data_IF_910328309857
#
_entry.id   IF_910328309857
#
_cell.length_a   1.000
_cell.length_b   1.000
_cell.length_c   1.000
_cell.angle_alpha   90.00
_cell.angle_beta   90.00
_cell.angle_gamma   90.00
#
_symmetry.space_group_name_H-M   'P 1'
#
loop_
_entity.id
_entity.type
_entity.pdbx_description
1 polymer ?
#
# COMPACT_ATOMS: atom_id res chain seq x y z
N UNK A 1 27.93 -11.36 9.66
CA UNK A 1 28.02 -9.65 10.14
C UNK A 1 28.69 -8.65 9.20
N UNK A 2 29.67 -9.49 8.41
CA UNK A 2 30.88 -8.87 8.05
C UNK A 2 30.24 -8.07 6.82
N UNK A 3 29.26 -8.62 5.55
CA UNK A 3 29.54 -8.09 4.27
C UNK A 3 28.78 -6.96 4.20
N UNK A 4 27.60 -6.45 4.79
CA UNK A 4 26.95 -5.19 4.57
C UNK A 4 27.91 -3.99 5.30
N UNK A 5 28.98 -4.70 6.32
CA UNK A 5 29.88 -3.55 6.82
C UNK A 5 30.95 -3.06 5.73
N UNK A 6 31.47 -4.28 5.03
CA UNK A 6 32.40 -4.39 4.02
C UNK A 6 32.30 -3.56 2.96
N UNK A 7 31.05 -3.72 2.73
CA UNK A 7 30.08 -3.01 1.45
C UNK A 7 29.80 -1.45 1.52
N UNK A 8 29.55 -0.89 2.86
CA UNK A 8 29.21 0.55 3.53
C UNK A 8 30.60 0.71 3.28
N UNK A 9 31.72 0.15 3.85
CA UNK A 9 33.01 0.52 4.00
C UNK A 9 33.53 1.18 2.25
N UNK A 10 33.35 0.10 1.34
CA UNK A 10 33.51 -0.09 -0.30
C UNK A 10 32.78 1.03 -0.73
N UNK A 11 31.59 1.66 -0.43
CA UNK A 11 30.85 2.51 -1.50
C UNK A 11 31.72 4.14 -0.38
N UNK A 12 31.54 3.93 0.93
CA UNK A 12 32.73 5.06 1.16
C UNK A 12 33.72 5.75 1.09
N UNK A 13 34.66 4.44 0.42
CA UNK A 13 36.04 4.59 0.14
C UNK A 13 35.77 5.28 -1.54
N UNK A 14 34.74 4.49 -2.04
CA UNK A 14 34.97 4.51 -3.67
C UNK A 14 33.79 6.35 -3.80
N UNK A 15 33.10 6.78 -3.04
CA UNK A 15 32.78 8.60 -2.71
C UNK A 15 34.46 9.41 -2.01
N UNK A 16 34.90 8.74 -1.68
CA UNK A 16 36.39 9.94 -1.49
C UNK A 16 37.37 9.54 -2.51
N UNK A 17 37.68 8.68 -3.49
CA UNK A 17 38.41 8.38 -4.66
C UNK A 17 37.57 9.19 -5.98
N UNK A 18 36.16 9.14 -5.64
CA UNK A 18 36.09 10.01 -6.84
C UNK A 18 36.27 11.57 -7.31
N UNK A 19 36.26 11.88 -8.55
CA UNK A 19 36.98 12.97 -9.19
C UNK A 19 35.88 14.09 -8.96
N UNK A 20 34.73 13.99 -8.39
CA UNK A 20 33.59 14.92 -7.88
C UNK A 20 34.17 15.66 -6.44
N UNK A 21 34.58 14.27 -5.78
CA UNK A 21 35.06 14.79 -4.20
C UNK A 21 36.73 15.55 -4.17
N UNK A 22 37.25 14.61 -4.82
CA UNK A 22 38.51 15.62 -5.17
C UNK A 22 38.16 16.97 -5.61
N UNK A 23 37.45 17.14 -6.60
CA UNK A 23 36.72 18.53 -6.89
C UNK A 23 36.10 19.63 -5.76
N UNK A 24 35.46 18.63 -5.29
CA UNK A 24 34.69 19.43 -3.82
C UNK A 24 35.96 20.11 -2.80
N UNK A 25 37.25 18.56 -2.59
CA UNK A 25 38.17 19.56 -2.08
C UNK A 25 39.17 20.13 -2.11
N UNK A 26 39.48 20.04 -3.40
CA UNK A 26 40.65 21.28 -3.60
C UNK A 26 39.77 22.46 -3.91
N UNK A 27 38.42 22.81 -4.11
CA UNK A 27 37.77 23.74 -3.54
C UNK A 27 37.41 24.00 -2.31
N UNK A 28 37.65 23.36 -1.78
CA UNK A 28 37.74 23.87 0.11
C UNK A 28 39.08 24.38 -0.21
N UNK A 29 40.03 23.97 -0.05
CA UNK A 29 41.33 24.49 -0.03
C UNK A 29 41.45 26.03 -0.85
N UNK A 30 40.82 26.23 -1.79
CA UNK A 30 40.80 26.97 -2.87
C UNK A 30 40.13 28.29 -1.15
N UNK A 31 39.08 28.03 -0.88
CA UNK A 31 38.53 29.11 -0.31
C UNK A 31 39.47 29.33 1.04
N UNK A 32 39.84 28.23 1.73
CA UNK A 32 40.79 28.27 2.74
C UNK A 32 41.67 29.55 2.46
N UNK A 33 42.40 28.76 1.23
CA UNK A 33 43.55 30.07 0.61
C UNK A 33 42.89 31.47 0.51
N UNK A 34 41.76 31.92 -0.46
CA UNK A 34 41.17 33.29 0.06
C UNK A 34 40.64 33.57 1.15
N UNK A 35 40.54 33.05 2.47
CA UNK A 35 40.07 33.68 3.53
C UNK A 35 41.74 33.73 4.25
N UNK A 36 43.01 33.14 4.02
CA UNK A 36 43.75 33.66 4.59
C UNK A 36 44.31 34.68 3.72
N UNK A 37 44.45 34.73 2.44
CA UNK A 37 44.78 36.07 1.83
C UNK A 37 44.10 37.36 2.45
N UNK A 38 42.92 37.23 2.42
CA UNK A 38 41.48 38.36 3.02
C UNK A 38 42.74 38.54 4.54
N UNK A 39 42.66 37.99 5.27
CA UNK A 39 42.98 37.64 6.87
C UNK A 39 44.62 38.86 6.30
N UNK A 40 45.72 38.29 5.58
CA UNK A 40 46.69 38.94 5.39
C UNK A 40 46.82 40.03 5.10
N UNK A 41 45.77 40.66 4.31
CA UNK A 41 45.73 41.54 3.80
C UNK A 41 45.01 42.86 4.78
N UNK A 42 44.06 42.28 5.30
CA UNK A 42 43.29 43.13 6.49
C UNK A 42 44.09 43.92 7.65
N UNK A 43 44.84 42.71 8.01
CA UNK A 43 45.92 42.79 8.88
C UNK A 43 46.93 44.58 8.86
N UNK A 44 46.73 44.89 7.38
CA UNK A 44 47.84 45.67 7.19
C UNK A 44 47.20 47.35 7.12
N UNK A 45 46.27 47.47 7.47
CA UNK A 45 45.52 48.85 7.83
C UNK A 45 45.56 49.45 6.51
N UNK A 46 45.42 48.89 5.55
CA UNK A 46 45.56 49.42 3.97
C UNK A 46 43.97 49.41 3.43
N UNK A 47 43.46 50.81 2.76
CA UNK A 47 42.25 50.14 2.22
C UNK A 47 42.54 49.20 1.09
N UNK A 48 41.92 48.71 0.36
CA UNK A 48 41.88 47.41 -0.11
C UNK A 48 40.48 46.98 -1.32
N UNK A 49 40.50 47.42 -2.61
CA UNK A 49 39.49 47.72 -3.70
C UNK A 49 39.29 46.10 -4.44
N UNK A 50 40.26 45.14 -4.16
CA UNK A 50 40.06 43.99 -5.09
C UNK A 50 38.75 43.04 -4.38
N UNK A 51 38.61 42.04 -5.24
CA UNK A 51 37.88 41.21 -4.46
C UNK A 51 38.74 39.49 -4.51
N UNK A 52 38.72 39.64 -3.62
CA UNK A 52 39.52 38.37 -3.14
C UNK A 52 38.26 37.15 -3.37
N UNK A 53 38.46 35.69 -4.01
CA UNK A 53 37.14 35.19 -3.95
C UNK A 53 37.48 33.88 -5.40
N UNK A 54 37.36 32.97 -5.22
CA UNK A 54 36.81 31.38 -6.14
C UNK A 54 36.90 32.37 -7.47
N UNK A 55 36.80 31.78 -8.55
CA UNK A 55 35.95 32.51 -10.12
C UNK A 55 34.47 31.90 -10.11
N UNK A 56 33.80 32.15 -10.62
CA UNK A 56 32.88 31.71 -11.03
C UNK A 56 32.74 30.10 -11.67
N UNK A 57 33.57 29.75 -12.55
CA UNK A 57 33.63 28.42 -12.95
C UNK A 57 33.96 27.24 -11.58
N UNK A 58 34.83 27.98 -11.56
CA UNK A 58 35.20 26.77 -9.82
C UNK A 58 34.47 26.92 -8.89
N UNK A 59 33.55 27.43 -8.92
CA UNK A 59 32.29 27.77 -7.97
C UNK A 59 30.94 26.64 -8.91
N UNK A 60 30.87 26.85 -10.20
CA UNK A 60 30.13 25.64 -10.96
C UNK A 60 30.62 24.81 -10.79
N UNK A 61 31.32 24.29 -10.90
CA UNK A 61 32.23 23.01 -11.62
C UNK A 61 32.08 22.43 -9.53
N UNK A 62 32.27 22.70 -8.69
CA UNK A 62 31.92 22.32 -7.57
C UNK A 62 30.78 22.38 -7.12
N UNK A 63 29.53 23.31 -7.75
CA UNK A 63 28.21 23.00 -7.21
C UNK A 63 27.40 21.58 -8.31
N UNK A 64 28.25 21.21 -9.62
CA UNK A 64 28.12 20.05 -10.24
C UNK A 64 28.46 18.81 -9.69
N UNK A 65 29.92 19.32 -8.97
CA UNK A 65 30.48 17.89 -8.18
C UNK A 65 29.57 17.67 -7.08
N UNK A 66 28.94 18.51 -6.61
CA UNK A 66 28.02 18.07 -5.06
C UNK A 66 27.05 17.79 -5.48
N UNK A 67 26.51 17.93 -6.60
CA UNK A 67 25.16 17.52 -7.20
C UNK A 67 25.44 15.96 -7.65
N UNK A 68 26.46 15.78 -8.24
CA UNK A 68 26.90 13.90 -8.63
C UNK A 68 27.02 13.14 -6.93
N UNK A 69 28.11 14.16 -6.26
CA UNK A 69 28.43 12.64 -4.60
C UNK A 69 26.91 13.04 -4.46
N UNK A 70 25.99 13.73 -3.87
CA UNK A 70 24.81 13.71 -3.39
C UNK A 70 23.80 12.51 -4.35
N UNK A 71 23.70 12.30 -5.42
CA UNK A 71 23.21 11.50 -6.65
C UNK A 71 23.81 10.01 -5.84
N UNK A 72 25.26 9.88 -5.57
CA UNK A 72 25.99 8.35 -5.42
C UNK A 72 25.40 7.95 -4.22
N UNK A 73 25.36 9.03 -3.26
CA UNK A 73 25.07 8.90 -1.83
C UNK A 73 23.54 8.07 -1.41
N UNK A 74 22.41 8.63 -2.29
CA UNK A 74 21.60 8.46 -2.37
C UNK A 74 21.63 7.15 -3.30
N UNK A 75 21.76 6.71 -4.29
CA UNK A 75 22.24 5.53 -4.72
C UNK A 75 22.43 3.97 -4.13
N UNK A 76 23.62 4.85 -3.16
CA UNK A 76 24.55 4.09 -1.78
C UNK A 76 23.66 3.09 -0.96
N UNK A 77 22.40 4.51 -0.74
CA UNK A 77 21.75 4.62 0.29
C UNK A 77 20.73 3.27 0.35
N UNK A 78 20.04 3.45 -1.42
CA UNK A 78 19.37 2.89 -1.83
C UNK A 78 19.39 1.12 -2.05
N UNK A 79 20.79 1.23 -2.32
CA UNK A 79 21.51 -0.12 -2.57
C UNK A 79 21.63 -1.03 -0.95
N UNK A 80 22.25 -0.09 -0.20
CA UNK A 80 22.23 -0.34 1.41
C UNK A 80 20.76 -0.80 2.67
N UNK A 81 20.03 -0.12 1.32
CA UNK A 81 18.39 -0.20 2.48
C UNK A 81 17.50 -1.50 1.49
N UNK A 82 17.62 -2.55 1.67
CA UNK A 82 17.11 -3.70 1.23
C UNK A 82 15.44 -3.49 2.22
N UNK A 83 14.64 -3.44 0.92
CA UNK A 83 13.58 -3.75 1.82
C UNK A 83 13.54 -5.50 1.83
N UNK A 84 14.32 -5.87 3.26
CA UNK A 84 14.44 -6.81 3.80
C UNK A 84 13.17 -7.90 3.38
N UNK A 85 12.99 -9.31 3.11
CA UNK A 85 12.39 -10.21 2.98
C UNK A 85 11.16 -10.39 3.88
N UNK A 86 12.06 -10.49 5.26
CA UNK A 86 11.11 -10.13 6.53
C UNK A 86 10.21 -9.38 6.55
N UNK A 87 10.71 -7.96 6.24
CA UNK A 87 10.22 -6.87 6.14
C UNK A 87 9.10 -6.62 5.57
N UNK A 88 9.09 -6.85 4.07
CA UNK A 88 8.09 -6.83 2.87
C UNK A 88 7.22 -7.97 3.45
N UNK A 89 7.49 -9.07 3.94
CA UNK A 89 6.85 -10.35 4.28
C UNK A 89 5.34 -9.89 5.30
N UNK A 90 5.99 -9.13 6.27
CA UNK A 90 5.61 -8.16 7.49
C UNK A 90 4.78 -7.42 7.26
N UNK A 91 5.11 -6.62 5.82
CA UNK A 91 4.06 -5.32 5.38
C UNK A 91 3.28 -6.20 5.01
N UNK A 92 3.03 -7.38 3.92
CA UNK A 92 2.95 -8.20 3.10
C UNK A 92 1.08 -8.50 4.27
N UNK A 93 1.49 -8.43 5.34
CA UNK A 93 0.96 -9.53 6.46
C UNK A 93 -0.18 -8.27 6.99
N UNK A 94 0.47 -6.96 7.06
CA UNK A 94 -0.26 -6.27 8.08
C UNK A 94 -1.24 -5.55 6.93
N UNK A 95 -0.89 -5.66 5.44
CA UNK A 95 -1.85 -5.38 4.23
C UNK A 95 -3.17 -5.87 4.21
N UNK A 96 -2.91 -7.34 4.26
CA UNK A 96 -3.57 -8.11 4.24
C UNK A 96 -4.84 -8.19 5.42
N UNK A 97 -4.05 -8.12 6.95
CA UNK A 97 -5.06 -8.02 7.89
C UNK A 97 -5.79 -6.36 8.10
N UNK A 98 -5.33 -5.44 7.19
CA UNK A 98 -6.32 -4.41 7.16
C UNK A 98 -7.33 -4.54 6.13
N UNK A 99 -7.15 -5.12 4.73
CA UNK A 99 -7.67 -5.57 4.19
C UNK A 99 -9.16 -6.33 4.48
N UNK A 100 -8.69 -7.59 5.48
CA UNK A 100 -9.94 -8.02 6.05
C UNK A 100 -11.04 -7.43 6.94
N UNK A 101 -10.13 -6.10 7.76
CA UNK A 101 -10.77 -5.84 8.60
C UNK A 101 -11.85 -4.77 7.66
N UNK A 102 -11.37 -4.19 6.75
CA UNK A 102 -12.34 -3.55 5.77
C UNK A 102 -13.23 -4.30 5.61
N UNK A 103 -13.13 -5.54 5.36
CA UNK A 103 -14.33 -6.28 4.32
C UNK A 103 -14.81 -6.91 5.57
N UNK A 104 -14.71 -7.15 6.78
CA UNK A 104 -15.59 -7.25 7.88
C UNK A 104 -16.75 -6.46 8.57
N UNK A 105 -15.63 -4.98 8.54
CA UNK A 105 -16.79 -3.73 8.75
C UNK A 105 -17.34 -3.58 7.56
N UNK A 106 -17.77 -3.65 6.28
CA UNK A 106 -18.37 -3.35 5.61
C UNK A 106 -19.31 -4.82 5.56
N UNK A 107 -19.05 -5.58 5.70
CA UNK A 107 -20.48 -6.95 5.62
C UNK A 107 -21.39 -6.55 7.26
N UNK A 108 -20.46 -6.10 8.46
CA UNK A 108 -21.37 -5.36 9.39
C UNK A 108 -22.55 -4.18 8.95
N UNK A 109 -21.71 -3.38 8.40
CA UNK A 109 -22.44 -2.28 8.10
C UNK A 109 -23.91 -2.08 7.03
N UNK A 110 -23.54 -3.06 6.15
CA UNK A 110 -24.94 -4.13 5.19
C UNK A 110 -25.79 -4.67 6.56
N UNK A 111 -25.48 -5.69 6.92
CA UNK A 111 -25.93 -6.23 7.89
C UNK A 111 -26.99 -5.19 8.91
N UNK A 112 -26.37 -4.08 9.39
CA UNK A 112 -26.55 -3.05 10.32
C UNK A 112 -27.91 -2.51 9.57
N UNK A 113 -27.58 -1.79 8.46
CA UNK A 113 -28.79 -1.68 7.11
C UNK A 113 -29.97 -2.58 7.36
N UNK A 114 -29.81 -3.86 6.97
CA UNK A 114 -30.86 -4.75 6.58
C UNK A 114 -31.34 -4.82 7.85
N UNK A 115 -31.14 -4.39 9.01
CA UNK A 115 -31.86 -4.65 10.37
C UNK A 115 -32.33 -3.82 10.34
N UNK A 116 -32.28 -2.37 10.46
CA UNK A 116 -33.29 -1.17 10.10
C UNK A 116 -34.21 -0.83 9.73
N UNK A 117 -34.33 -2.00 7.94
CA UNK A 117 -35.44 -2.06 7.48
C UNK A 117 -36.52 -2.36 7.97
N UNK A 118 -37.74 -1.59 8.31
CA UNK A 118 -39.12 -2.01 9.00
C UNK A 118 -39.12 -3.72 8.55
N UNK A 119 -39.97 -4.41 9.50
CA UNK A 119 -40.27 -5.25 9.27
C UNK A 119 -41.78 -5.77 8.01
N UNK A 120 -41.93 -4.59 7.53
CA UNK A 120 -43.36 -4.20 6.86
C UNK A 120 -43.41 -4.99 5.12
N UNK A 121 -42.70 -5.70 4.54
CA UNK A 121 -42.23 -6.61 3.33
C UNK A 121 -41.95 -7.84 3.38
N UNK A 122 -41.87 -9.12 4.96
CA UNK A 122 -41.81 -10.23 4.39
C UNK A 122 -42.49 -10.93 4.22
N UNK A 123 -42.85 -10.97 2.83
CA UNK A 123 -44.14 -12.18 2.10
C UNK A 123 -43.32 -13.18 2.58
N UNK A 124 -44.72 -13.97 2.89
CA UNK A 124 -44.45 -15.42 3.65
C UNK A 124 -43.64 -16.22 2.33
N UNK A 125 -42.61 -17.04 2.87
CA UNK A 125 -41.89 -18.06 2.12
C UNK A 125 -42.50 -18.95 1.22
N UNK A 126 -43.79 -19.16 1.38
CA UNK A 126 -44.46 -20.46 0.98
C UNK A 126 -44.59 -19.46 -0.18
N UNK A 127 -45.89 -18.63 -0.17
CA UNK A 127 -45.82 -17.44 -1.26
C UNK A 127 -45.18 -16.98 -2.37
N UNK A 128 -43.59 -16.50 -1.50
CA UNK A 128 -42.67 -16.74 -2.94
C UNK A 128 -42.10 -17.67 -3.75
N UNK A 129 -42.03 -19.00 -2.86
CA UNK A 129 -41.67 -20.42 -3.81
C UNK A 129 -42.64 -20.38 -4.66
N UNK A 130 -44.14 -21.04 -4.29
CA UNK A 130 -44.77 -20.81 -5.23
C UNK A 130 -45.25 -19.85 -6.26
N UNK A 131 -44.96 -18.57 -5.79
CA UNK A 131 -45.11 -17.61 -7.42
C UNK A 131 -44.01 -17.77 -8.44
N UNK A 132 -42.44 -18.43 -7.76
CA UNK A 132 -41.97 -17.99 -8.51
C UNK A 132 -40.97 -19.74 -9.16
N UNK A 133 -41.53 -20.69 -8.54
CA UNK A 133 -41.77 -21.40 -8.94
C UNK A 133 -43.28 -22.69 -8.82
N UNK A 134 -44.28 -21.97 -9.47
CA UNK A 134 -45.59 -23.22 -9.35
C UNK A 134 -45.37 -24.47 -9.38
N UNK A 135 -44.88 -24.86 -10.72
CA UNK A 135 -44.13 -26.49 -10.94
C UNK A 135 -43.10 -27.01 -11.20
N UNK A 136 -42.37 -26.15 -10.38
CA UNK A 136 -40.52 -26.88 -10.73
C UNK A 136 -40.61 -27.90 -9.02
N UNK A 137 -40.63 -28.96 -9.60
CA UNK A 137 -40.55 -30.06 -8.38
C UNK A 137 -39.15 -30.04 -7.95
N UNK A 138 -37.78 -29.36 -8.59
CA UNK A 138 -36.82 -29.12 -8.31
C UNK A 138 -36.02 -27.95 -8.91
N UNK A 139 -35.46 -27.35 -7.52
CA UNK A 139 -35.06 -26.04 -8.64
C UNK A 139 -33.43 -25.92 -7.96
N UNK A 140 -32.23 -24.97 -7.59
CA UNK A 140 -31.42 -24.89 -7.47
C UNK A 140 -31.58 -23.65 -5.95
N UNK A 141 -30.81 -23.79 -4.65
CA UNK A 141 -30.97 -22.94 -3.89
C UNK A 141 -30.42 -21.64 -4.04
N UNK A 142 -29.12 -21.38 -4.99
CA UNK A 142 -28.87 -20.33 -5.73
C UNK A 142 -29.42 -19.33 -6.58
N UNK A 143 -30.47 -20.09 -7.40
CA UNK A 143 -31.23 -19.81 -7.84
C UNK A 143 -32.49 -18.97 -6.78
N UNK A 144 -32.81 -19.68 -5.97
CA UNK A 144 -34.10 -19.20 -4.75
C UNK A 144 -33.09 -17.98 -4.04
N UNK A 145 -31.98 -18.22 -3.83
CA UNK A 145 -31.05 -16.87 -3.52
C UNK A 145 -31.18 -15.84 -4.27
N UNK A 146 -30.89 -15.64 -5.45
CA UNK A 146 -30.89 -14.91 -6.55
C UNK A 146 -32.07 -13.92 -6.92
N UNK A 147 -33.42 -14.78 -7.21
CA UNK A 147 -34.73 -14.42 -7.12
C UNK A 147 -34.88 -13.84 -5.98
N UNK A 148 -34.72 -14.08 -4.47
CA UNK A 148 -34.76 -13.30 -3.43
C UNK A 148 -34.28 -12.09 -3.63
N UNK A 149 -33.20 -11.71 -3.59
CA UNK A 149 -32.61 -10.58 -3.84
C UNK A 149 -33.25 -9.73 -5.12
N UNK A 150 -33.39 -10.12 -6.07
CA UNK A 150 -34.34 -9.53 -7.47
C UNK A 150 -35.58 -8.63 -7.06
N UNK A 151 -36.14 -9.55 -5.98
CA UNK A 151 -37.51 -9.41 -5.96
C UNK A 151 -37.45 -8.43 -4.24
N UNK A 152 -36.61 -8.33 -3.68
CA UNK A 152 -36.53 -8.04 -2.33
C UNK A 152 -35.42 -7.13 -2.14
N UNK A 153 -34.58 -7.32 -2.88
CA UNK A 153 -33.55 -6.06 -2.08
C UNK A 153 -32.30 -6.71 -1.48
N UNK A 154 -33.00 -7.79 -0.27
CA UNK A 154 -32.07 -8.47 0.66
C UNK A 154 -31.18 -9.28 0.19
N UNK A 155 -30.26 -9.85 0.52
CA UNK A 155 -29.34 -10.85 0.96
C UNK A 155 -29.64 -11.69 1.73
N UNK A 156 -29.85 -13.40 1.47
CA UNK A 156 -30.16 -13.91 2.78
C UNK A 156 -28.88 -15.16 2.73
N UNK A 157 -28.72 -14.90 3.68
CA UNK A 157 -27.82 -16.66 3.55
C UNK A 157 -28.29 -17.96 3.25
N UNK A 158 -27.48 -18.59 2.98
CA UNK A 158 -27.67 -20.35 2.28
C UNK A 158 -28.52 -21.25 3.73
N UNK A 159 -27.81 -20.60 4.83
CA UNK A 159 -28.50 -21.09 6.22
C UNK A 159 -29.74 -20.73 6.52
N UNK A 160 -29.94 -19.33 6.98
CA UNK A 160 -30.91 -18.64 6.73
C UNK A 160 -32.83 -19.05 5.89
N UNK A 161 -32.00 -19.20 4.51
CA UNK A 161 -33.02 -19.83 3.41
C UNK A 161 -33.53 -20.96 3.54
N UNK A 162 -32.44 -22.06 3.91
CA UNK A 162 -32.68 -22.97 4.32
C UNK A 162 -33.64 -23.56 5.06
N UNK A 163 -33.56 -22.38 6.61
CA UNK A 163 -34.80 -22.67 7.57
C UNK A 163 -35.75 -22.48 6.98
N UNK A 164 -35.11 -21.08 6.60
CA UNK A 164 -37.20 -21.02 6.01
C UNK A 164 -37.68 -21.47 4.99
N UNK A 165 -37.33 -22.05 4.84
CA UNK A 165 -37.66 -23.45 3.20
C UNK A 165 -38.40 -24.12 3.86
N UNK A 166 -37.47 -24.82 4.81
CA UNK A 166 -37.62 -26.43 5.76
C UNK A 166 -39.09 -26.04 6.44
N UNK A 167 -38.46 -24.69 6.86
CA UNK A 167 -40.42 -24.41 8.42
C UNK A 167 -41.48 -24.68 6.94
N UNK A 168 -41.38 -24.35 5.73
CA UNK A 168 -42.82 -23.87 5.06
C UNK A 168 -43.02 -25.90 5.32
N UNK A 169 -42.46 -26.42 5.28
CA UNK A 169 -42.85 -27.91 5.32
C UNK A 169 -43.43 -28.75 3.86
N UNK A 170 -43.79 -28.20 3.02
CA UNK A 170 -43.82 -28.20 1.71
C UNK A 170 -42.53 -28.81 0.93
N UNK A 171 -41.32 -27.93 0.87
CA UNK A 171 -39.86 -28.14 0.62
C UNK A 171 -38.82 -28.92 1.29
N UNK A 172 -38.21 -29.43 1.32
CA UNK A 172 -36.76 -29.90 1.31
C UNK A 172 -35.43 -29.38 0.59
N UNK A 173 -34.23 -28.83 1.90
CA UNK A 173 -33.01 -28.65 0.67
C UNK A 173 -32.34 -29.97 1.25
N UNK A 174 -31.62 -30.18 0.21
CA UNK A 174 -30.80 -31.42 -0.18
C UNK A 174 -29.28 -30.73 -1.03
N UNK A 175 -28.46 -31.54 -0.20
CA UNK A 175 -26.96 -31.32 -0.93
C UNK A 175 -26.69 -32.42 -1.79
N UNK A 176 -26.47 -32.09 -3.22
CA UNK A 176 -25.75 -33.61 -3.41
C UNK A 176 -24.27 -32.70 -4.41
N UNK A 177 -22.82 -33.30 -4.19
CA UNK A 177 -21.57 -32.38 -4.06
C UNK A 177 -21.70 -30.88 -3.92
N UNK A 178 -21.91 -30.49 -3.30
CA UNK A 178 -21.86 -28.72 -2.62
C UNK A 178 -23.02 -28.31 -3.39
N UNK A 179 -23.63 -29.03 -3.94
CA UNK A 179 -24.94 -27.72 -4.84
C UNK A 179 -25.93 -28.21 -4.31
N UNK A 180 -26.95 -27.22 -3.32
CA UNK A 180 -28.49 -27.35 -2.58
C UNK A 180 -29.15 -26.99 -3.78
N UNK A 181 -30.27 -28.32 -3.88
CA UNK A 181 -31.37 -28.68 -4.39
C UNK A 181 -32.28 -28.07 -3.25
N UNK A 182 -33.80 -27.49 -4.01
CA UNK A 182 -35.01 -27.36 -2.76
C UNK A 182 -35.95 -28.35 -4.26
N UNK A 183 -36.39 -29.36 -3.16
CA UNK A 183 -37.45 -29.92 -3.67
C UNK A 183 -39.01 -30.23 -2.97
N UNK A 184 -39.79 -29.98 -3.82
CA UNK A 184 -41.59 -29.97 -3.53
C UNK A 184 -41.46 -31.55 -2.86
N UNK A 185 -42.13 -31.67 -1.59
CA UNK A 185 -42.43 -32.56 -0.88
C UNK A 185 -43.96 -33.16 -1.73
#
# INVERSE_FOLDING_TARGET
>A
MDKDCDMVYKNISDLYKSEEFKTYDNFVSLVAKCVWEIRDKDSRGKVWNEQIKPAMFEMKKTIDALVVLAGKVSEYNAKMNPQCSKCKAAMRKYNYSVKEIERMRNDYADLKKEAEKPAEDKMNMLEFLNKNYPTAEDFLLSDVKKKYKETFGIVKTFDILKEEIEATKLFRVMNHRNIYHVKRL
#
